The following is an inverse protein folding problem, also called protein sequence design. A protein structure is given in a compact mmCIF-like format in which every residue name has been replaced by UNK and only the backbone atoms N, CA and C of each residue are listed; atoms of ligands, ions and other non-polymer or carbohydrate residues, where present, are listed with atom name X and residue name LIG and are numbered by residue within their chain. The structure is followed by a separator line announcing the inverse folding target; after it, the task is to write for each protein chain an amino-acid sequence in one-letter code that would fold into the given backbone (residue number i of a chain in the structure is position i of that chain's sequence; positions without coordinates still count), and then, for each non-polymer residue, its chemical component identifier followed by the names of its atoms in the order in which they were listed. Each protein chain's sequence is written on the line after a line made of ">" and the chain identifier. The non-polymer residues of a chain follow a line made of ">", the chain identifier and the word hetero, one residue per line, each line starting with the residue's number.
data_IF_033328390546
#
_entry.id   IF_033328390546
#
_cell.length_a   1.000
_cell.length_b   1.000
_cell.length_c   1.000
_cell.angle_alpha   90.00
_cell.angle_beta   90.00
_cell.angle_gamma   90.00
#
_symmetry.space_group_name_H-M   'P 1'
#
loop_
_entity.id
_entity.type
_entity.pdbx_description
1 polymer ?
#
# COMPACT_ATOMS: atom_id res chain seq x y z
N UNK A 1 -2.25 12.45 7.23
CA UNK A 1 -3.51 12.66 7.39
C UNK A 1 -3.46 11.47 8.96
N UNK A 2 -3.32 10.58 9.04
CA UNK A 2 -4.00 10.45 10.60
C UNK A 2 -2.47 10.40 11.49
N UNK A 3 -1.42 9.73 11.24
CA UNK A 3 -0.37 9.59 11.97
C UNK A 3 0.60 11.38 12.31
N UNK A 4 0.16 11.81 10.94
CA UNK A 4 0.94 13.35 10.77
C UNK A 4 2.27 12.82 10.18
N UNK A 5 3.18 12.08 10.40
CA UNK A 5 4.50 11.82 9.79
C UNK A 5 4.48 10.10 8.70
N UNK A 6 6.04 10.02 7.95
CA UNK A 6 5.70 9.23 7.06
C UNK A 6 6.04 7.57 8.26
N UNK A 7 5.39 6.96 7.32
CA UNK A 7 4.63 5.63 8.24
C UNK A 7 5.91 4.52 8.32
N UNK A 8 6.93 4.89 6.63
CA UNK A 8 7.88 3.85 6.81
C UNK A 8 8.93 4.72 6.04
N UNK A 9 9.78 5.96 7.45
CA UNK A 9 11.19 6.71 6.85
C UNK A 9 12.22 6.02 6.90
N UNK A 10 12.59 5.20 5.36
CA UNK A 10 13.46 4.27 5.25
C UNK A 10 14.48 5.45 4.69
N UNK A 11 15.95 5.53 4.68
CA UNK A 11 17.19 6.26 4.30
C UNK A 11 17.49 5.71 2.37
N UNK A 12 17.44 4.24 2.55
CA UNK A 12 17.73 3.94 1.15
C UNK A 12 16.68 2.29 1.34
N UNK A 13 16.65 1.64 0.17
CA UNK A 13 16.27 0.76 -0.18
C UNK A 13 16.23 -0.89 1.13
N UNK A 14 17.24 -0.84 1.48
CA UNK A 14 17.40 -2.03 2.65
C UNK A 14 16.69 -1.80 3.74
N UNK A 15 16.72 0.23 4.22
CA UNK A 15 16.25 0.54 5.59
C UNK A 15 14.67 0.78 5.33
N UNK A 16 14.37 1.18 4.44
CA UNK A 16 13.07 0.81 3.79
C UNK A 16 12.12 -0.56 4.13
N UNK A 17 12.86 -1.48 3.61
CA UNK A 17 12.54 -2.93 4.08
C UNK A 17 12.49 -2.98 5.72
N UNK A 18 13.48 -2.96 6.26
CA UNK A 18 13.18 -2.74 7.90
C UNK A 18 12.56 -2.22 8.45
N UNK A 19 11.96 -0.72 8.16
CA UNK A 19 11.34 0.02 8.55
C UNK A 19 9.54 -0.56 8.32
N UNK A 20 9.14 -1.25 7.09
CA UNK A 20 8.35 -1.92 6.98
C UNK A 20 8.04 -3.07 8.08
N UNK A 21 8.98 -4.33 7.48
CA UNK A 21 8.82 -5.54 8.56
C UNK A 21 8.90 -5.42 10.41
N UNK A 22 9.23 -3.92 11.01
CA UNK A 22 9.50 -3.61 12.28
C UNK A 22 8.21 -3.27 12.69
N UNK A 23 7.50 -2.86 11.69
CA UNK A 23 6.02 -2.14 11.83
C UNK A 23 4.96 -3.35 11.76
N UNK A 24 5.09 -3.96 10.71
CA UNK A 24 4.16 -4.99 9.81
C UNK A 24 4.70 -6.48 10.73
N UNK A 25 5.35 -6.42 10.71
CA UNK A 25 6.43 -8.00 11.12
C UNK A 25 7.05 -8.49 9.90
N UNK A 26 7.87 -9.57 10.22
CA UNK A 26 8.65 -10.69 9.29
C UNK A 26 7.48 -10.96 8.43
N UNK A 27 7.17 -10.77 6.65
CA UNK A 27 6.59 -11.94 6.20
C UNK A 27 6.75 -13.62 6.37
N UNK A 28 5.35 -14.20 5.84
CA UNK A 28 5.04 -15.36 5.79
C UNK A 28 6.72 -16.81 5.11
N UNK A 29 6.94 -17.46 4.72
CA UNK A 29 8.10 -18.05 4.31
C UNK A 29 7.58 -17.82 2.90
N UNK A 30 6.19 -18.09 2.91
CA UNK A 30 5.56 -18.11 1.13
C UNK A 30 5.87 -16.86 0.39
N UNK A 31 5.75 -15.60 1.01
CA UNK A 31 6.15 -14.70 0.50
C UNK A 31 7.62 -14.78 -0.09
N UNK A 32 8.17 -14.90 0.94
CA UNK A 32 9.72 -14.90 0.99
C UNK A 32 10.09 -16.17 0.36
N UNK A 33 9.52 -16.74 -0.53
CA UNK A 33 10.11 -17.81 -1.55
C UNK A 33 9.56 -17.23 -3.06
N UNK A 34 8.59 -16.14 -3.38
CA UNK A 34 8.33 -15.34 -4.32
C UNK A 34 9.68 -14.15 -4.84
N UNK A 35 10.38 -14.15 -3.54
CA UNK A 35 11.29 -13.00 -4.14
C UNK A 35 12.63 -13.63 -4.63
N UNK A 36 13.28 -13.07 -4.81
CA UNK A 36 14.69 -13.40 -5.61
C UNK A 36 15.91 -13.75 -4.42
N UNK A 37 16.70 -14.64 -4.94
CA UNK A 37 17.22 -14.94 -4.15
C UNK A 37 18.22 -14.65 -3.25
N UNK A 38 19.03 -13.25 -3.64
CA UNK A 38 19.95 -12.02 -2.76
C UNK A 38 18.56 -11.56 -1.86
N UNK A 39 17.48 -11.17 -2.35
CA UNK A 39 17.12 -9.97 -1.15
C UNK A 39 16.15 -11.53 -0.35
N UNK A 40 16.09 -12.57 -0.75
CA UNK A 40 15.57 -13.67 0.40
C UNK A 40 16.76 -13.90 1.11
N UNK A 41 17.50 -14.24 1.48
CA UNK A 41 18.68 -14.36 1.84
C UNK A 41 19.31 -13.12 2.63
N UNK A 42 18.81 -12.15 2.60
CA UNK A 42 19.10 -10.76 3.49
C UNK A 42 17.84 -11.03 4.05
N UNK A 43 16.71 -10.91 3.83
CA UNK A 43 15.38 -10.75 4.65
C UNK A 43 15.41 -11.88 5.83
N UNK A 44 15.91 -13.40 5.62
CA UNK A 44 16.33 -14.89 6.21
C UNK A 44 17.14 -14.27 7.27
N UNK A 45 18.07 -13.45 7.34
CA UNK A 45 19.36 -13.34 8.11
C UNK A 45 18.71 -12.23 9.05
N UNK A 46 17.99 -11.43 9.02
CA UNK A 46 17.40 -10.47 9.95
C UNK A 46 16.46 -10.90 10.56
N UNK A 47 16.33 -10.28 11.93
CA UNK A 47 15.72 -10.89 12.92
C UNK A 47 14.29 -10.59 12.81
N UNK A 48 13.65 -11.44 12.97
CA UNK A 48 11.83 -11.71 12.87
C UNK A 48 11.07 -11.13 13.98
N UNK A 49 10.59 -10.26 13.44
CA UNK A 49 9.68 -9.12 14.38
C UNK A 49 8.13 -10.09 13.86
N UNK A 50 7.35 -9.69 15.34
CA UNK A 50 5.84 -9.58 15.09
C UNK A 50 5.08 -8.72 14.19
N UNK A 51 5.66 -7.45 14.75
CA UNK A 51 4.70 -6.20 13.89
C UNK A 51 4.08 -5.64 15.35
N UNK A 52 3.40 -4.86 15.08
CA UNK A 52 2.69 -4.22 16.05
C UNK A 52 1.09 -4.24 15.27
N UNK A 53 -0.05 -4.58 16.37
CA UNK A 53 -1.37 -4.51 16.14
C UNK A 53 -2.00 -2.73 15.32
N UNK A 54 -2.49 -3.36 14.58
CA UNK A 54 -3.26 -1.47 13.82
C UNK A 54 -3.62 -1.00 14.59
N UNK A 55 -3.90 -0.83 16.01
CA UNK A 55 -4.54 -0.50 17.28
C UNK A 55 -3.49 0.25 17.91
N UNK A 56 -2.43 -0.37 18.06
CA UNK A 56 -1.07 0.33 18.12
C UNK A 56 -0.50 1.20 17.50
N UNK A 57 0.00 0.86 15.95
CA UNK A 57 0.22 1.41 14.87
C UNK A 57 -0.57 3.01 14.72
N UNK A 58 -1.83 2.60 14.85
CA UNK A 58 -2.94 3.80 14.45
C UNK A 58 -3.93 4.02 16.11
N UNK A 59 -3.22 4.73 17.15
CA UNK A 59 -4.18 4.36 18.58
C UNK A 59 -5.16 5.01 18.17
N UNK A 60 -6.71 5.21 18.70
CA UNK A 60 -7.98 6.12 19.02
C UNK A 60 -7.70 7.98 19.36
N UNK A 61 -6.51 7.91 19.45
CA UNK A 61 -5.92 9.43 20.03
C UNK A 61 -5.45 9.99 18.94
N UNK A 62 -5.29 9.24 17.33
CA UNK A 62 -5.21 9.58 16.16
C UNK A 62 -6.28 10.16 15.69
N UNK A 63 -7.81 9.55 16.04
CA UNK A 63 -8.93 10.08 15.39
C UNK A 63 -9.76 10.60 15.99
N UNK A 64 -10.78 11.76 15.46
CA UNK A 64 -11.39 12.78 15.84
C UNK A 64 -12.27 11.78 17.06
N UNK A 65 -12.16 12.37 18.46
CA UNK A 65 -13.21 12.08 19.30
C UNK A 65 -14.53 12.36 19.89
N UNK A 66 -15.02 13.27 18.63
CA UNK A 66 -16.70 14.11 18.31
C UNK A 66 -17.83 13.56 18.80
N UNK A 67 -17.93 12.38 18.35
CA UNK A 67 -18.96 11.69 18.70
C UNK A 67 -18.65 9.71 18.94
N UNK A 68 -20.10 8.96 19.13
CA UNK A 68 -19.97 8.05 19.23
C UNK A 68 -19.72 7.18 17.91
N UNK A 69 -20.37 8.07 16.66
CA UNK A 69 -20.10 7.73 15.06
C UNK A 69 -18.93 7.75 14.88
N UNK A 70 -17.51 8.69 15.45
CA UNK A 70 -16.57 8.85 15.00
C UNK A 70 -15.89 7.63 16.10
N UNK A 71 -15.58 6.89 16.80
CA UNK A 71 -15.34 5.78 16.87
C UNK A 71 -16.05 4.41 16.03
N UNK A 72 -17.05 4.71 15.61
CA UNK A 72 -17.66 3.97 14.16
C UNK A 72 -16.07 3.81 13.24
N UNK A 73 -16.27 5.24 12.83
CA UNK A 73 -15.25 5.52 11.85
C UNK A 73 -13.95 4.97 11.93
N UNK A 74 -13.43 5.16 13.11
CA UNK A 74 -11.77 5.33 13.65
C UNK A 74 -11.77 3.76 13.61
N UNK A 75 -12.63 2.55 13.87
CA UNK A 75 -12.61 1.11 13.83
C UNK A 75 -12.31 1.05 12.05
N UNK A 76 -13.21 1.14 11.53
CA UNK A 76 -13.89 0.92 9.94
C UNK A 76 -12.34 1.88 9.39
N UNK A 77 -11.58 3.01 9.45
CA UNK A 77 -10.43 3.06 8.96
C UNK A 77 -9.24 2.34 9.24
N UNK A 78 -8.84 2.10 10.75
CA UNK A 78 -8.17 0.78 10.86
C UNK A 78 -8.08 -0.63 10.31
N UNK A 79 -9.56 -0.64 10.27
CA UNK A 79 -10.01 -1.65 9.58
C UNK A 79 -9.40 -2.38 7.63
N UNK A 80 -9.69 -0.81 7.27
CA UNK A 80 -9.33 -0.60 6.25
C UNK A 80 -8.06 -0.82 6.10
N UNK A 81 -7.10 0.49 6.42
CA UNK A 81 -5.88 0.11 6.54
C UNK A 81 -4.88 -1.01 6.92
N UNK A 82 -5.71 -2.34 7.80
CA UNK A 82 -5.01 -3.53 8.12
C UNK A 82 -4.72 -3.79 6.68
N UNK A 83 -5.88 -3.89 5.93
CA UNK A 83 -6.24 -4.71 4.76
C UNK A 83 -5.67 -4.42 3.71
N UNK A 84 -5.27 -2.80 3.69
CA UNK A 84 -4.39 -1.97 2.81
C UNK A 84 -2.75 -2.02 2.95
N UNK A 85 -2.34 -1.96 4.22
CA UNK A 85 -1.34 -2.48 4.90
C UNK A 85 -0.67 -3.68 4.70
N UNK A 86 -0.47 -4.68 3.90
CA UNK A 86 0.00 -6.22 3.51
C UNK A 86 0.94 -5.99 2.70
N UNK A 87 2.01 -6.62 2.93
CA UNK A 87 2.88 -7.09 2.97
C UNK A 87 3.09 -7.49 1.69
N UNK A 88 2.59 -9.17 1.55
CA UNK A 88 1.88 -9.94 0.24
C UNK A 88 0.86 -9.02 -0.55
N UNK A 89 1.21 -8.58 -1.94
CA UNK A 89 0.51 -8.22 -2.38
C UNK A 89 -0.91 -9.18 -2.80
N UNK A 90 -0.40 -10.87 -2.60
CA UNK A 90 -1.84 -11.29 -3.22
C UNK A 90 -2.96 -11.38 -1.81
N UNK A 91 -2.69 -11.11 -0.04
CA UNK A 91 -3.44 -10.94 0.33
C UNK A 91 -3.94 -9.15 0.89
N UNK A 92 -3.21 -8.59 -0.13
CA UNK A 92 -3.52 -7.07 -0.20
C UNK A 92 -5.22 -6.98 -0.58
N UNK A 93 -6.13 -6.09 -0.26
CA UNK A 93 -7.64 -5.73 -0.58
C UNK A 93 -7.04 -5.07 -2.18
N UNK A 94 -7.89 -5.36 -3.01
CA UNK A 94 -8.38 -4.89 -4.08
C UNK A 94 -8.55 -3.39 -3.98
N UNK A 95 -8.47 -2.54 -5.31
CA UNK A 95 -9.25 -1.61 -5.57
C UNK A 95 -10.67 -1.61 -4.83
N UNK A 96 -11.53 -2.06 -5.96
CA UNK A 96 -12.74 -3.15 -5.97
C UNK A 96 -13.26 -2.93 -4.69
N UNK A 97 -13.00 -3.83 -3.59
CA UNK A 97 -13.18 -4.57 -2.58
C UNK A 97 -12.85 -2.90 -1.89
N UNK A 98 -11.86 -2.11 -1.79
CA UNK A 98 -11.53 -0.89 -1.18
C UNK A 98 -12.40 -0.05 -1.37
N UNK A 99 -13.10 0.30 -2.40
CA UNK A 99 -14.27 1.01 -3.00
C UNK A 99 -15.16 0.61 -2.12
N UNK A 100 -15.77 -0.62 -1.83
CA UNK A 100 -16.86 -1.37 -1.28
C UNK A 100 -16.77 -1.67 0.24
N UNK A 101 -15.43 -1.09 0.75
CA UNK A 101 -15.18 -1.54 1.72
C UNK A 101 -16.06 0.51 2.58
N UNK A 102 -17.03 -0.21 3.81
CA UNK A 102 -18.01 1.12 4.75
C UNK A 102 -17.00 1.82 5.14
N UNK A 103 -15.76 2.24 5.28
CA UNK A 103 -15.17 3.51 5.52
C UNK A 103 -15.32 4.51 3.76
N UNK A 104 -15.14 4.11 3.14
CA UNK A 104 -14.59 4.57 1.63
C UNK A 104 -16.49 4.46 1.37
N UNK A 105 -16.86 3.40 0.96
CA UNK A 105 -18.25 3.19 -0.05
C UNK A 105 -19.54 4.19 0.56
N UNK A 106 -19.12 5.33 1.49
CA UNK A 106 -20.26 6.31 1.96
C UNK A 106 -20.14 7.42 0.80
N UNK A 107 -19.23 7.32 -0.13
CA UNK A 107 -18.87 8.30 -1.34
C UNK A 107 -18.99 7.39 -2.75
N UNK A 108 -19.28 6.23 -2.13
CA UNK A 108 -19.52 5.37 -3.81
C UNK A 108 -20.83 6.04 -4.63
N UNK A 109 -20.05 5.93 -5.78
CA UNK A 109 -21.06 6.78 -7.40
C UNK A 109 -20.21 5.69 -8.49
N UNK A 110 -21.43 4.84 -9.11
CA UNK A 110 -20.68 4.53 -10.20
C UNK A 110 -20.73 5.30 -11.22
N UNK A 111 -21.03 6.45 -11.58
CA UNK A 111 -20.60 7.32 -12.78
C UNK A 111 -19.22 7.92 -12.19
N UNK A 112 -18.38 8.14 -11.16
CA UNK A 112 -17.40 8.36 -11.21
C UNK A 112 -16.14 6.95 -10.94
N UNK A 113 -16.70 6.07 -10.35
CA UNK A 113 -15.90 4.71 -10.20
C UNK A 113 -15.75 4.07 -11.37
N UNK A 114 -16.63 3.74 -12.54
CA UNK A 114 -17.17 3.20 -13.51
C UNK A 114 -16.59 4.08 -14.99
N UNK A 115 -16.53 5.22 -14.63
CA UNK A 115 -15.91 6.53 -15.91
C UNK A 115 -14.85 5.43 -16.46
N UNK A 116 -15.45 5.27 -18.22
CA UNK A 116 -14.36 4.65 -19.03
C UNK A 116 -12.99 5.59 -19.19
N UNK A 117 -11.62 4.74 -19.28
CA UNK A 117 -10.51 5.39 -19.20
C UNK A 117 -10.35 6.17 -20.47
N UNK A 118 -9.74 7.66 -20.52
CA UNK A 118 -9.76 8.60 -21.88
C UNK A 118 -8.92 7.84 -22.78
N UNK A 119 -8.40 6.62 -22.52
CA UNK A 119 -7.04 5.84 -23.73
C UNK A 119 -6.66 4.94 -22.78
N UNK A 120 -7.28 3.67 -23.29
CA UNK A 120 -6.45 2.83 -22.68
C UNK A 120 -4.70 2.93 -23.27
N UNK A 121 -4.05 3.05 -22.02
CA UNK A 121 -2.48 2.78 -22.45
C UNK A 121 -1.76 1.93 -23.07
N UNK A 122 -0.82 2.34 -24.50
CA UNK A 122 -0.53 1.56 -25.35
C UNK A 122 1.07 0.86 -24.01
N UNK A 123 0.73 0.14 -23.59
CA UNK A 123 1.89 -0.84 -23.33
C UNK A 123 3.18 -0.77 -24.09
N UNK A 124 3.43 -1.35 -24.99
CA UNK A 124 4.32 -1.60 -26.36
C UNK A 124 4.82 -0.08 -26.42
N UNK A 125 3.92 1.17 -26.32
CA UNK A 125 5.15 2.57 -26.26
C UNK A 125 6.32 2.60 -25.06
N UNK A 126 5.91 1.66 -24.60
CA UNK A 126 7.21 2.10 -23.12
C UNK A 126 7.93 1.02 -23.67
N UNK A 127 7.80 -0.52 -24.04
CA UNK A 127 8.63 -1.61 -24.37
C UNK A 127 9.32 -1.03 -25.34
N UNK A 128 9.22 -0.18 -26.12
CA UNK A 128 9.63 0.36 -27.47
C UNK A 128 11.23 0.69 -27.24
N UNK A 129 12.19 0.24 -27.41
CA UNK A 129 13.41 1.61 -27.67
C UNK A 129 13.57 2.17 -28.91
N UNK A 130 13.42 3.49 -28.24
CA UNK A 130 13.78 4.71 -28.90
C UNK A 130 15.05 5.28 -28.81
N UNK A 131 15.61 5.63 -29.94
CA UNK A 131 17.09 6.53 -29.66
C UNK A 131 16.23 7.99 -28.91
N UNK A 132 17.04 8.79 -28.64
CA UNK A 132 16.75 10.17 -27.77
C UNK A 132 16.13 11.25 -29.32
N UNK A 133 17.14 10.93 -30.07
CA UNK A 133 16.38 11.56 -31.34
C UNK A 133 15.34 10.90 -31.97
N UNK A 134 14.86 10.26 -31.79
CA UNK A 134 13.23 9.62 -32.00
C UNK A 134 12.26 9.63 -31.16
N UNK A 135 12.50 9.83 -29.84
CA UNK A 135 11.87 10.42 -28.56
C UNK A 135 11.35 11.93 -28.98
N UNK A 136 12.72 12.74 -29.02
CA UNK A 136 12.37 13.92 -29.63
C UNK A 136 11.12 14.35 -30.66
N UNK A 137 12.32 13.82 -31.62
CA UNK A 137 10.74 13.65 -32.82
C UNK A 137 9.23 13.62 -32.35
N UNK A 138 8.92 12.35 -32.01
CA UNK A 138 7.83 12.22 -30.89
C UNK A 138 7.21 13.48 -30.46
N UNK A 139 7.83 14.35 -29.56
CA UNK A 139 7.28 15.15 -28.35
C UNK A 139 7.19 16.76 -29.22
N UNK A 140 7.40 16.79 -30.35
CA UNK A 140 7.38 18.08 -31.04
C UNK A 140 6.01 17.63 -32.47
#
# INVERSE_FOLDING_TARGET
>A
MIRGSVLFPGTDHIDQWNKVIEQLGTPSQDFLMKLNQSVRTYVENRPRYAGYSFEKLFPDVLFPADSDHSKLKASQARDLLSKMLVIDASKRISVDEALQHPYINVWFDPAEVEAPPPKILDKQLDEREHTVEEWKGQME
#
